data_IF_238906182708
#
_entry.id   IF_238906182708
#
_cell.length_a   1.000
_cell.length_b   1.000
_cell.length_c   1.000
_cell.angle_alpha   90.00
_cell.angle_beta   90.00
_cell.angle_gamma   90.00
#
_symmetry.space_group_name_H-M   'P 1'
#
loop_
_entity.id
_entity.type
_entity.pdbx_description
1 polymer ?
#
# COMPACT_ATOMS: atom_id res chain seq x y z
N UNK A 1 -28.38 -15.83 1.77
CA UNK A 1 -29.76 -16.72 2.51
C UNK A 1 -29.87 -15.79 3.52
N UNK A 2 -30.45 -14.49 3.96
CA UNK A 2 -30.36 -14.39 5.37
C UNK A 2 -31.25 -15.09 6.26
N UNK A 3 -31.36 -15.20 8.14
CA UNK A 3 -32.08 -15.93 8.50
C UNK A 3 -33.08 -14.63 9.24
N UNK A 4 -32.56 -13.19 8.88
CA UNK A 4 -33.44 -12.29 9.59
C UNK A 4 -33.96 -11.60 8.45
N UNK A 5 -35.15 -11.99 8.78
CA UNK A 5 -36.77 -11.00 7.57
C UNK A 5 -36.79 -9.79 7.51
N UNK A 6 -36.29 -8.86 8.63
CA UNK A 6 -36.74 -7.41 9.15
C UNK A 6 -35.87 -6.56 8.82
N UNK A 7 -34.84 -7.10 8.05
CA UNK A 7 -33.81 -6.29 7.58
C UNK A 7 -33.77 -5.81 6.64
N UNK A 8 -33.87 -4.77 5.57
CA UNK A 8 -34.08 -4.15 4.30
C UNK A 8 -33.13 -5.25 3.52
N UNK A 9 -33.12 -5.40 2.47
CA UNK A 9 -32.71 -6.49 1.10
C UNK A 9 -31.15 -5.37 0.65
N UNK A 10 -31.55 -4.15 0.97
CA UNK A 10 -29.91 -3.26 0.96
C UNK A 10 -29.14 -3.56 2.46
N UNK A 11 -29.86 -3.30 3.16
CA UNK A 11 -28.98 -3.90 4.52
C UNK A 11 -28.18 -4.80 4.59
N UNK A 12 -28.96 -6.44 4.11
CA UNK A 12 -28.63 -7.53 3.54
C UNK A 12 -27.33 -7.19 2.81
N UNK A 13 -27.03 -7.07 1.60
CA UNK A 13 -26.13 -6.63 0.31
C UNK A 13 -25.38 -6.04 1.29
N UNK A 14 -25.44 -5.19 2.02
CA UNK A 14 -23.77 -4.36 2.74
C UNK A 14 -23.54 -4.53 3.72
N UNK A 15 -23.93 -5.95 5.09
CA UNK A 15 -23.61 -6.29 5.53
C UNK A 15 -22.46 -7.67 4.73
N UNK A 16 -22.99 -8.31 3.68
CA UNK A 16 -22.32 -9.43 3.07
C UNK A 16 -21.46 -8.50 2.25
N UNK A 17 -20.89 -7.16 2.07
CA UNK A 17 -20.11 -6.29 1.31
C UNK A 17 -18.93 -6.49 2.35
N UNK A 18 -19.66 -5.84 3.56
CA UNK A 18 -18.67 -5.58 4.73
C UNK A 18 -17.55 -6.93 5.08
N UNK A 19 -18.54 -7.87 4.86
CA UNK A 19 -17.79 -9.46 5.52
C UNK A 19 -16.59 -9.69 4.33
N UNK A 20 -16.54 -9.06 3.37
CA UNK A 20 -15.86 -9.18 2.08
C UNK A 20 -14.49 -8.32 2.44
N UNK A 21 -14.95 -7.13 2.60
CA UNK A 21 -14.01 -6.52 3.54
C UNK A 21 -13.41 -7.53 4.36
N UNK A 22 -13.59 -7.37 5.31
CA UNK A 22 -13.05 -8.28 6.39
C UNK A 22 -12.04 -9.55 6.10
N UNK A 23 -12.27 -10.19 5.10
CA UNK A 23 -11.33 -11.24 4.71
C UNK A 23 -10.64 -10.53 3.68
N UNK A 24 -10.91 -9.79 2.71
CA UNK A 24 -9.72 -8.79 2.07
C UNK A 24 -8.46 -8.13 3.19
N UNK A 25 -9.14 -7.77 4.21
CA UNK A 25 -8.31 -7.25 4.87
C UNK A 25 -7.07 -8.59 6.04
N UNK A 26 -7.81 -9.88 6.23
CA UNK A 26 -7.40 -10.64 6.43
C UNK A 26 -6.47 -11.07 5.41
N UNK A 27 -6.94 -11.14 3.86
CA UNK A 27 -5.75 -11.49 3.07
C UNK A 27 -4.15 -11.03 2.79
N UNK A 28 -4.81 -9.81 3.14
CA UNK A 28 -3.88 -8.78 2.64
C UNK A 28 -2.51 -8.71 4.31
N UNK A 29 -3.39 -9.06 5.38
CA UNK A 29 -2.37 -9.67 6.77
C UNK A 29 -1.63 -10.85 6.93
N UNK A 30 -2.37 -11.61 6.34
CA UNK A 30 -1.56 -13.02 5.91
C UNK A 30 -0.17 -12.58 4.52
N UNK A 31 -0.52 -11.89 3.38
CA UNK A 31 0.14 -11.38 2.53
C UNK A 31 1.54 -10.19 2.96
N UNK A 32 1.26 -9.67 3.83
CA UNK A 32 2.41 -8.69 4.14
C UNK A 32 2.91 -9.48 5.48
N UNK A 33 2.40 -10.33 6.15
CA UNK A 33 3.09 -11.27 7.22
C UNK A 33 3.60 -12.29 6.78
N UNK A 34 5.46 -12.63 6.72
CA UNK A 34 5.74 -13.68 6.22
C UNK A 34 5.42 -14.48 7.20
N UNK A 35 4.53 -15.28 7.80
CA UNK A 35 3.96 -16.06 8.72
C UNK A 35 4.52 -17.66 8.79
N UNK A 36 5.69 -17.51 7.83
CA UNK A 36 6.47 -18.41 7.71
C UNK A 36 7.75 -18.87 8.52
N UNK A 37 8.16 -17.77 8.96
CA UNK A 37 9.50 -17.40 10.06
C UNK A 37 8.55 -16.76 11.55
N UNK A 38 8.20 -17.09 11.95
CA UNK A 38 8.33 -16.32 13.31
C UNK A 38 9.14 -16.20 14.18
N UNK A 39 9.54 -14.97 14.90
CA UNK A 39 10.34 -14.25 15.48
C UNK A 39 11.02 -15.19 17.11
N UNK A 40 9.82 -15.67 17.47
CA UNK A 40 9.61 -15.97 18.49
C UNK A 40 9.03 -17.62 18.63
N UNK A 41 9.08 -18.03 19.32
CA UNK A 41 8.80 -19.86 19.40
C UNK A 41 7.49 -19.93 20.54
N UNK A 42 7.31 -18.58 21.93
CA UNK A 42 6.77 -18.72 22.73
C UNK A 42 5.20 -18.05 21.54
N UNK A 43 4.59 -18.71 22.53
CA UNK A 43 3.04 -18.10 22.37
C UNK A 43 2.76 -16.84 23.03
N UNK A 44 3.24 -16.06 23.17
CA UNK A 44 3.33 -14.13 23.74
C UNK A 44 4.10 -13.55 22.79
N UNK A 45 5.39 -14.05 22.34
CA UNK A 45 5.71 -13.83 21.30
C UNK A 45 5.13 -13.52 19.72
N UNK A 46 4.37 -14.40 19.43
CA UNK A 46 3.62 -15.07 18.70
C UNK A 46 2.31 -13.90 18.33
N UNK A 47 2.01 -13.36 19.86
CA UNK A 47 0.44 -12.93 19.97
C UNK A 47 1.14 -11.26 20.12
N UNK A 48 2.27 -10.99 20.49
CA UNK A 48 2.33 -9.46 20.11
C UNK A 48 2.84 -9.15 18.84
N UNK A 49 3.57 -10.10 17.98
CA UNK A 49 4.03 -9.95 16.74
C UNK A 49 2.55 -9.73 15.77
N UNK A 50 1.66 -10.50 16.13
CA UNK A 50 0.06 -10.57 15.57
C UNK A 50 -0.10 -8.89 15.65
N UNK A 51 -0.55 -8.22 17.10
CA UNK A 51 -0.78 -7.19 17.79
C UNK A 51 0.19 -5.68 16.88
N UNK A 52 1.32 -6.16 16.80
CA UNK A 52 2.59 -5.15 16.27
C UNK A 52 1.99 -5.36 14.57
N UNK A 53 1.48 -6.46 14.01
CA UNK A 53 1.24 -6.53 12.81
C UNK A 53 0.08 -5.40 12.07
N UNK A 54 -1.04 -5.69 13.19
CA UNK A 54 -2.34 -4.96 13.06
C UNK A 54 -2.08 -2.99 13.11
N UNK A 55 -1.09 -2.78 14.37
CA UNK A 55 -1.08 -1.78 14.16
C UNK A 55 -0.52 -1.25 13.44
N UNK A 56 0.31 -1.45 12.44
CA UNK A 56 1.18 -1.26 11.73
C UNK A 56 0.48 -0.73 10.32
N UNK A 57 -0.33 -1.88 9.85
CA UNK A 57 -0.98 -2.08 8.96
C UNK A 57 -2.22 -0.96 9.28
N UNK A 58 -2.91 -0.66 10.32
CA UNK A 58 -3.43 0.60 10.56
C UNK A 58 -3.12 1.78 10.24
N UNK A 59 -2.04 2.32 10.88
CA UNK A 59 -1.16 3.11 10.80
C UNK A 59 -1.14 3.50 9.16
N UNK A 60 -0.62 2.46 8.60
CA UNK A 60 -0.37 2.56 7.04
C UNK A 60 -1.57 3.19 6.70
N UNK A 61 -2.96 2.58 6.88
CA UNK A 61 -3.99 2.85 6.22
C UNK A 61 -4.69 4.43 6.57
N UNK A 62 -4.53 4.51 7.71
CA UNK A 62 -4.53 5.94 8.05
C UNK A 62 -3.60 7.28 7.24
N UNK A 63 -2.42 6.74 7.21
CA UNK A 63 -1.70 7.52 6.09
C UNK A 63 -2.06 7.79 5.04
N UNK A 64 -2.12 6.78 4.08
CA UNK A 64 -2.57 6.78 2.72
C UNK A 64 -4.06 7.38 2.90
N UNK A 65 -4.79 7.67 3.74
CA UNK A 65 -5.97 8.20 3.54
C UNK A 65 -5.60 9.48 4.14
N UNK A 66 -4.71 10.40 4.79
CA UNK A 66 -4.56 11.20 5.15
C UNK A 66 -3.56 12.04 4.05
N UNK A 67 -3.37 11.21 3.44
CA UNK A 67 -1.84 11.83 2.45
C UNK A 67 -3.13 12.02 0.81
N UNK A 68 -4.03 11.42 0.29
CA UNK A 68 -4.75 11.27 -0.43
C UNK A 68 -4.02 10.94 -1.65
N UNK A 69 -2.73 10.38 -1.77
CA UNK A 69 -2.26 9.92 -2.18
C UNK A 69 -2.42 8.47 -3.36
N UNK A 70 -2.62 8.78 -4.64
CA UNK A 70 -2.84 7.59 -5.53
C UNK A 70 -1.61 6.44 -5.31
N UNK A 71 -1.01 6.27 -4.78
CA UNK A 71 0.08 5.85 -5.06
C UNK A 71 0.05 4.44 -4.45
N UNK A 72 0.78 3.02 -5.00
CA UNK A 72 0.03 1.53 -4.37
C UNK A 72 0.76 1.70 -2.74
N UNK A 73 0.47 0.61 -2.37
CA UNK A 73 0.06 0.56 -0.80
C UNK A 73 1.89 0.07 -0.86
N UNK A 74 2.21 -1.06 -1.48
CA UNK A 74 3.87 -1.42 -1.36
C UNK A 74 4.78 -0.07 -1.55
N UNK A 75 4.72 0.98 -2.49
CA UNK A 75 5.82 1.96 -2.35
C UNK A 75 5.29 2.93 -1.47
N UNK A 76 4.35 3.07 -0.59
CA UNK A 76 4.09 3.69 0.77
C UNK A 76 4.70 3.34 1.84
N UNK A 77 4.30 1.75 2.08
CA UNK A 77 4.97 1.00 2.88
C UNK A 77 6.67 0.91 2.67
N UNK A 78 7.24 0.94 1.11
CA UNK A 78 8.72 1.01 1.47
C UNK A 78 9.70 2.17 1.06
N UNK A 79 9.00 2.93 1.09
CA UNK A 79 9.24 4.58 1.71
C UNK A 79 8.95 4.61 3.43
N UNK A 80 8.33 4.14 4.25
CA UNK A 80 7.96 4.42 5.19
C UNK A 80 9.48 3.38 6.15
N UNK A 81 9.62 2.48 5.22
CA UNK A 81 10.45 1.74 5.78
C UNK A 81 12.16 1.89 5.53
N UNK A 82 12.24 2.73 4.05
CA UNK A 82 13.32 3.86 4.47
C UNK A 82 13.41 4.64 5.19
N UNK A 83 12.58 5.61 5.66
CA UNK A 83 12.34 6.68 6.24
C UNK A 83 12.03 6.62 7.70
N UNK A 84 12.06 5.51 8.31
CA UNK A 84 11.81 5.37 9.59
C UNK A 84 12.71 5.58 10.58
N UNK A 85 14.16 5.26 10.16
CA UNK A 85 14.88 5.38 10.89
C UNK A 85 15.44 7.23 10.75
N UNK A 86 15.29 8.00 9.80
CA UNK A 86 15.53 9.34 9.62
C UNK A 86 14.87 9.84 10.35
N UNK A 87 13.60 9.49 10.60
CA UNK A 87 12.41 10.32 11.66
C UNK A 87 12.08 11.66 10.75
N UNK A 88 11.90 11.70 9.58
CA UNK A 88 11.09 12.77 8.66
C UNK A 88 10.00 12.55 8.52
N UNK A 89 9.10 14.02 8.13
CA UNK A 89 8.11 13.68 8.07
C UNK A 89 6.93 12.94 6.96
N UNK A 90 6.82 11.97 7.51
CA UNK A 90 5.96 11.23 6.48
C UNK A 90 4.92 11.58 5.54
N UNK A 91 4.52 12.84 6.22
CA UNK A 91 3.35 13.42 4.44
C UNK A 91 3.99 13.96 4.38
N UNK A 92 5.35 14.48 4.45
CA UNK A 92 5.78 15.87 3.28
C UNK A 92 6.58 14.67 2.55
N UNK A 93 7.05 13.68 3.25
CA UNK A 93 8.14 12.46 2.08
C UNK A 93 6.75 11.79 1.05
N UNK A 94 5.51 11.75 1.60
CA UNK A 94 4.35 10.81 0.66
C UNK A 94 4.67 11.69 -0.41
N UNK A 95 3.71 12.97 -0.10
CA UNK A 95 4.03 14.23 -0.94
C UNK A 95 4.92 14.29 -1.96
N UNK A 96 6.11 14.70 -1.79
CA UNK A 96 7.50 15.22 -2.10
C UNK A 96 7.80 14.35 -2.75
N UNK A 97 7.80 12.82 -2.60
CA UNK A 97 8.32 11.47 -3.53
C UNK A 97 7.17 11.57 -5.24
N UNK A 98 7.20 12.89 -5.53
CA UNK A 98 6.38 13.05 -6.56
C UNK A 98 7.46 11.93 -7.73
N UNK A 99 7.25 11.27 -8.42
CA UNK A 99 8.16 10.35 -9.61
C UNK A 99 9.24 11.40 -9.87
N UNK A 100 10.44 10.82 -9.83
CA UNK A 100 11.33 11.04 -10.56
C UNK A 100 11.22 9.98 -12.55
N UNK A 101 10.01 9.83 -12.49
CA UNK A 101 10.11 9.63 -14.16
C UNK A 101 9.17 10.65 -14.66
N UNK A 102 10.20 11.62 -14.46
CA UNK A 102 10.28 12.06 -16.06
C UNK A 102 10.06 11.82 -17.07
N UNK A 103 8.66 11.53 -17.42
CA UNK A 103 8.01 11.30 -18.82
C UNK A 103 9.84 11.85 -19.89
N UNK A 104 10.60 10.90 -20.03
CA UNK A 104 11.78 11.08 -21.31
C UNK A 104 10.76 10.87 -21.99
N UNK A 105 9.87 12.02 -22.98
CA UNK A 105 8.64 12.10 -24.04
C UNK A 105 9.85 12.06 -25.39
N UNK A 106 9.96 10.46 -25.32
CA UNK A 106 10.31 10.41 -26.91
C UNK A 106 9.75 11.14 -28.00
N UNK A 107 10.37 12.37 -28.17
CA UNK A 107 9.96 13.21 -29.42
C UNK A 107 10.46 11.99 -31.03
N UNK A 108 9.36 11.44 -31.49
CA UNK A 108 10.05 10.54 -32.24
C UNK A 108 9.93 11.66 -33.35
N UNK A 109 10.72 11.85 -34.43
CA UNK A 109 10.92 12.34 -35.63
C UNK A 109 11.43 13.83 -35.81
N UNK A 110 13.11 13.82 -35.95
CA UNK A 110 13.63 14.56 -36.73
C UNK A 110 14.95 13.71 -37.55
N UNK A 111 14.21 13.81 -38.55
CA UNK A 111 15.39 13.08 -39.75
C UNK A 111 17.06 13.36 -39.63
N UNK A 112 17.49 12.23 -40.37
CA UNK A 112 18.85 12.39 -40.12
C UNK A 112 19.70 13.76 -41.25
N UNK A 113 19.89 14.63 -40.28
CA UNK A 113 20.78 15.47 -41.29
C UNK A 113 22.07 15.18 -42.12
N UNK A 114 22.17 15.74 -43.21
CA UNK A 114 23.27 15.11 -43.66
C UNK A 114 24.47 15.16 -43.48
N UNK A 115 25.63 14.64 -43.78
CA UNK A 115 27.36 14.56 -43.12
C UNK A 115 27.67 15.70 -43.23
N UNK A 116 28.15 16.05 -42.07
CA UNK A 116 28.92 17.79 -42.53
C UNK A 116 30.32 16.83 -43.00
N UNK A 117 30.64 17.22 -44.09
CA UNK A 117 32.03 17.04 -45.44
C UNK A 117 32.87 18.13 -44.11
N UNK A 118 34.14 17.90 -43.10
CA UNK A 118 35.07 18.40 -43.31
C UNK A 118 36.53 17.88 -43.11
N UNK A 119 37.44 17.52 -43.83
CA UNK A 119 38.70 16.51 -43.42
C UNK A 119 38.58 14.89 -44.22
#
# INVERSE_FOLDING_TARGET
>A
MTNNFEIKREEVAYIYKLRWIIELLFKKLKQNFQLHFFYSETENGIRTQIWCTLIAQLLLLVLKVKSKTKKAYSTVAALIRIHIISLLDVFWMVENSRRTYVKVVKTKNKSPCPQLSIF
#
